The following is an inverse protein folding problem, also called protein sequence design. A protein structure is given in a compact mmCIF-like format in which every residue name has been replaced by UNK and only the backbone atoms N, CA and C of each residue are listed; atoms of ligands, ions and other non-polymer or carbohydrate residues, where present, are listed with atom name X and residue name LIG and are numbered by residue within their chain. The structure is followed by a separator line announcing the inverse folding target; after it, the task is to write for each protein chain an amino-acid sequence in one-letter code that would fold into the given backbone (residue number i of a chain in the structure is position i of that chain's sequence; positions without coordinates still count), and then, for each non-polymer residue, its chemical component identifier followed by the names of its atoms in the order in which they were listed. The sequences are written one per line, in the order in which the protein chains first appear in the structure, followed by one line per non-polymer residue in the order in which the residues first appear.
data_IF_633381151596
#
_entry.id   IF_633381151596
#
_cell.length_a   1.000
_cell.length_b   1.000
_cell.length_c   1.000
_cell.angle_alpha   90.00
_cell.angle_beta   90.00
_cell.angle_gamma   90.00
#
_symmetry.space_group_name_H-M   'P 1'
#
loop_
_entity.id
_entity.type
_entity.pdbx_description
1 polymer ?
#
# COMPACT_ATOMS: atom_id res chain seq x y z
N UNK A 1 5.66 -9.63 10.00
CA UNK A 1 6.45 -7.89 10.08
C UNK A 1 6.16 -7.43 8.89
N UNK A 2 5.55 -5.99 8.92
CA UNK A 2 5.64 -5.47 7.29
C UNK A 2 6.72 -4.96 6.66
N UNK A 3 6.90 -5.20 5.50
CA UNK A 3 8.80 -4.88 4.91
C UNK A 3 8.45 -3.49 5.12
N UNK A 4 9.84 -3.20 4.96
CA UNK A 4 10.28 -1.76 4.66
C UNK A 4 9.72 -0.69 3.81
N UNK A 5 8.73 0.17 3.56
CA UNK A 5 8.60 0.20 2.32
C UNK A 5 9.46 1.16 1.55
N UNK A 6 9.28 1.30 0.32
CA UNK A 6 9.58 2.14 -0.82
C UNK A 6 9.32 3.38 -0.72
N UNK A 7 10.32 4.68 -0.63
CA UNK A 7 9.76 6.04 -1.16
C UNK A 7 9.20 6.26 -2.05
N UNK A 8 8.21 6.53 -2.77
CA UNK A 8 8.13 6.72 -4.24
C UNK A 8 7.77 8.54 -3.61
N UNK A 9 8.36 9.25 -4.48
CA UNK A 9 8.12 10.27 -4.12
C UNK A 9 7.88 11.26 -2.71
N UNK A 10 8.20 10.28 -1.89
CA UNK A 10 7.85 11.04 -0.17
C UNK A 10 7.16 10.26 0.30
N UNK A 11 6.00 9.39 -0.65
CA UNK A 11 4.88 8.32 -0.55
C UNK A 11 5.09 6.65 0.10
N UNK A 12 5.41 6.21 0.97
CA UNK A 12 5.31 4.71 1.60
C UNK A 12 4.89 3.81 0.43
N UNK A 13 5.57 2.99 -0.15
CA UNK A 13 4.95 1.96 -0.97
C UNK A 13 5.32 0.26 -0.39
N UNK A 14 4.72 -0.19 0.72
CA UNK A 14 5.24 -1.34 1.14
C UNK A 14 5.34 -2.42 -0.20
N UNK A 15 6.75 -3.36 -0.20
CA UNK A 15 7.09 -4.50 -1.02
C UNK A 15 6.02 -5.93 -0.61
N UNK A 16 5.15 -5.78 -1.32
CA UNK A 16 4.34 -6.44 -0.22
C UNK A 16 3.21 -7.10 -1.50
N UNK A 17 3.41 -8.56 -1.77
CA UNK A 17 2.23 -9.29 -2.68
C UNK A 17 0.95 -9.46 -2.01
N UNK A 18 -0.80 -9.60 -2.93
CA UNK A 18 -1.99 -10.22 -2.45
C UNK A 18 -1.91 -11.03 -1.42
N UNK A 19 -0.95 -11.73 -1.47
CA UNK A 19 -1.52 -13.04 -0.28
C UNK A 19 -0.41 -12.83 1.06
N UNK A 20 0.37 -11.44 0.85
CA UNK A 20 0.88 -10.97 2.24
C UNK A 20 -0.07 -9.87 2.75
N UNK A 21 -0.71 -9.58 1.83
CA UNK A 21 -1.55 -8.55 2.23
C UNK A 21 -2.50 -8.92 2.58
N UNK A 22 -3.26 -9.61 2.42
CA UNK A 22 -4.34 -10.37 3.27
C UNK A 22 -3.79 -11.35 4.54
N UNK A 23 -2.90 -11.59 4.41
CA UNK A 23 -1.78 -12.27 5.54
C UNK A 23 -1.99 -11.08 6.60
N UNK A 24 -1.35 -10.05 6.33
CA UNK A 24 -1.91 -8.52 7.19
C UNK A 24 -3.33 -8.21 7.37
N UNK A 25 -3.91 -8.46 6.60
CA UNK A 25 -5.33 -7.93 6.68
C UNK A 25 -5.97 -9.05 8.01
N UNK A 26 -5.73 -10.46 7.92
CA UNK A 26 -5.61 -11.20 9.23
C UNK A 26 -5.52 -10.97 10.33
N UNK A 27 -4.22 -10.19 9.91
CA UNK A 27 -3.12 -9.95 11.37
C UNK A 27 -4.33 -8.77 12.26
N UNK A 28 -4.46 -7.64 10.98
CA UNK A 28 -5.12 -6.91 11.30
C UNK A 28 -6.19 -6.85 12.35
N UNK A 29 -7.09 -7.54 12.05
CA UNK A 29 -8.75 -7.95 11.97
C UNK A 29 -9.15 -8.47 13.82
N UNK A 30 -7.68 -9.43 13.86
CA UNK A 30 -7.30 -9.76 15.04
C UNK A 30 -7.06 -8.62 16.52
N UNK A 31 -6.66 -7.42 16.10
CA UNK A 31 -5.28 -6.90 16.45
C UNK A 31 -6.95 -5.76 17.65
N UNK A 32 -6.01 -5.30 18.39
CA UNK A 32 -7.32 -4.58 19.10
C UNK A 32 -7.27 -3.10 18.93
N UNK A 33 -6.37 -3.06 17.65
CA UNK A 33 -6.75 -1.46 17.30
C UNK A 33 -7.03 -1.27 15.80
N UNK A 34 -7.54 -0.05 15.31
CA UNK A 34 -7.79 0.40 14.05
C UNK A 34 -6.68 0.43 13.09
N UNK A 35 -6.39 -0.38 11.76
CA UNK A 35 -5.27 -0.25 11.20
C UNK A 35 -6.25 0.55 9.52
N UNK A 36 -5.21 1.38 9.14
CA UNK A 36 -5.42 1.44 7.78
C UNK A 36 -4.60 1.27 6.81
N UNK A 37 -5.11 0.86 5.97
CA UNK A 37 -4.57 0.39 4.73
C UNK A 37 -4.69 1.17 3.24
N UNK A 38 -4.01 2.00 2.92
CA UNK A 38 -3.70 2.24 1.62
C UNK A 38 -3.50 2.12 0.45
N UNK A 39 -4.32 2.23 -0.74
CA UNK A 39 -4.64 1.61 -1.99
C UNK A 39 -3.43 2.33 -2.63
N UNK A 40 -2.44 2.50 -2.31
CA UNK A 40 -1.51 3.54 -3.04
C UNK A 40 -1.34 3.40 -4.85
N UNK A 41 -2.02 4.63 -5.76
CA UNK A 41 -1.89 4.55 -6.78
C UNK A 41 -0.83 6.04 -7.35
N UNK A 42 -0.45 5.51 -8.81
CA UNK A 42 0.09 7.36 -9.25
C UNK A 42 -0.88 8.48 -8.88
N UNK A 43 -2.20 8.58 -9.03
CA UNK A 43 -2.72 9.73 -8.78
C UNK A 43 -3.04 10.36 -6.97
N UNK A 44 -2.67 9.11 -6.66
CA UNK A 44 -2.36 9.91 -5.08
C UNK A 44 -0.85 10.11 -4.96
N UNK A 45 0.03 9.42 -5.30
CA UNK A 45 1.12 10.07 -5.50
C UNK A 45 1.55 11.35 -5.96
N UNK A 46 0.61 11.63 -6.92
CA UNK A 46 0.65 13.50 -7.09
C UNK A 46 0.02 14.03 -6.67
N UNK A 47 -0.98 13.40 -6.34
CA UNK A 47 -1.79 14.50 -5.46
C UNK A 47 -1.09 15.13 -3.87
N UNK A 48 -0.54 14.03 -3.80
CA UNK A 48 -0.16 14.46 -2.03
C UNK A 48 1.34 15.20 -2.37
N UNK A 49 2.11 15.91 -4.01
CA UNK A 49 2.98 16.47 -3.83
C UNK A 49 1.91 18.06 -3.54
N UNK A 50 0.98 18.32 -3.83
CA UNK A 50 0.62 19.01 -3.55
C UNK A 50 -0.85 19.65 -2.25
N UNK A 51 -0.65 18.45 -1.34
CA UNK A 51 -2.22 18.32 -0.27
C UNK A 51 -1.20 17.55 0.76
N UNK A 52 -0.25 18.73 1.31
CA UNK A 52 0.34 18.23 2.55
C UNK A 52 -0.72 17.06 3.76
N UNK A 53 -2.03 17.66 4.23
CA UNK A 53 -2.98 16.85 4.68
C UNK A 53 -2.97 14.95 4.22
N UNK A 54 -3.04 15.38 3.05
CA UNK A 54 -3.32 13.87 2.11
C UNK A 54 -2.17 12.94 2.05
N UNK A 55 -0.84 13.28 1.99
CA UNK A 55 0.23 13.95 2.03
C UNK A 55 0.29 12.24 3.68
N UNK A 56 0.33 13.26 4.71
CA UNK A 56 0.14 12.62 6.50
C UNK A 56 -0.18 11.38 6.36
N UNK A 57 -1.73 11.49 5.40
CA UNK A 57 -2.71 10.05 5.97
C UNK A 57 -1.89 9.29 5.28
N UNK A 58 -1.35 9.24 4.10
CA UNK A 58 -0.96 8.38 3.15
C UNK A 58 1.02 7.90 4.57
N UNK A 59 1.58 8.89 4.94
CA UNK A 59 2.59 8.49 5.78
C UNK A 59 2.58 7.50 6.91
N UNK A 60 1.17 8.08 7.72
CA UNK A 60 1.14 7.59 8.70
C UNK A 60 -0.30 6.25 8.67
N UNK A 61 -0.38 5.79 7.67
CA UNK A 61 -0.97 4.69 7.57
C UNK A 61 -0.22 3.21 7.68
N UNK A 62 -0.85 2.13 8.00
CA UNK A 62 -0.32 1.10 8.65
C UNK A 62 0.24 0.15 7.39
N UNK A 63 -0.49 0.35 6.26
CA UNK A 63 0.10 -0.47 5.40
C UNK A 63 -0.61 0.51 3.53
N UNK A 64 0.89 0.81 3.14
CA UNK A 64 0.36 1.42 1.53
C UNK A 64 0.51 0.43 0.59
N UNK A 65 -0.36 0.00 0.03
CA UNK A 65 -0.08 -0.57 -0.97
C UNK A 65 -0.03 -1.14 -2.18
N UNK A 66 0.96 -1.37 -3.76
CA UNK A 66 1.09 -0.68 -4.45
C UNK A 66 -0.12 -1.28 -5.65
N UNK A 67 -0.95 -0.07 -5.48
CA UNK A 67 -2.52 -0.32 -6.56
C UNK A 67 -2.16 0.49 -7.72
N UNK A 68 -0.92 0.37 -9.03
CA UNK A 68 -1.23 1.04 -10.07
C UNK A 68 0.23 0.23 -10.46
N UNK A 69 0.49 -0.04 -11.86
CA UNK A 69 1.55 -0.40 -12.35
C UNK A 69 2.59 0.62 -12.70
N UNK A 70 2.10 1.70 -12.47
CA UNK A 70 3.40 2.83 -12.55
C UNK A 70 4.04 2.74 -11.14
N UNK A 71 3.34 2.45 -10.27
CA UNK A 71 4.46 2.40 -8.60
C UNK A 71 5.59 1.27 -8.74
N UNK A 72 4.68 0.10 -9.70
CA UNK A 72 5.83 -1.08 -10.39
C UNK A 72 7.41 -0.60 -11.03
N UNK A 73 6.71 -0.01 -11.81
CA UNK A 73 7.70 0.98 -12.54
C UNK A 73 8.82 2.03 -12.14
N UNK A 74 8.37 2.88 -11.07
CA UNK A 74 8.93 3.83 -10.39
C UNK A 74 9.65 2.95 -8.95
N UNK A 75 9.13 1.68 -8.72
CA UNK A 75 10.36 1.19 -7.81
C UNK A 75 11.09 0.25 -8.43
N UNK A 76 11.04 -0.31 -9.54
CA UNK A 76 11.94 -0.78 -10.59
C UNK A 76 13.28 0.46 -10.40
N UNK A 77 13.28 1.38 -11.19
CA UNK A 77 13.84 2.39 -11.67
C UNK A 77 14.53 2.89 -10.28
N UNK A 78 13.83 3.25 -9.30
CA UNK A 78 14.73 3.32 -7.59
C UNK A 78 15.56 1.92 -7.23
N UNK A 79 15.82 1.01 -8.01
CA UNK A 79 16.61 -0.39 -8.28
C UNK A 79 15.82 -0.72 -6.75
N UNK A 80 14.62 -0.93 -6.10
CA UNK A 80 14.32 -1.24 -5.20
C UNK A 80 12.76 -1.73 -5.65
N UNK A 81 12.37 -3.04 -6.38
CA UNK A 81 11.63 -3.62 -6.71
C UNK A 81 10.70 -3.89 -5.94
N UNK A 82 9.38 -3.15 -6.16
CA UNK A 82 7.76 -4.18 -5.91
C UNK A 82 7.85 -5.36 -6.10
N UNK A 83 7.07 -6.77 -5.54
CA UNK A 83 7.03 -7.62 -5.80
C UNK A 83 6.54 -7.69 -7.00
N UNK A 84 4.96 -7.20 -7.04
CA UNK A 84 3.57 -7.20 -7.82
C UNK A 84 2.80 -6.14 -7.78
N UNK A 85 1.55 -5.87 -8.35
CA UNK A 85 0.68 -4.74 -8.17
C UNK A 85 -0.15 -5.68 -7.52
N UNK A 86 -0.74 -4.71 -6.66
CA UNK A 86 -2.02 -5.08 -5.67
C UNK A 86 -3.07 -4.53 -6.17
N UNK A 87 -4.06 -4.76 -6.65
CA UNK A 87 -5.23 -3.41 -6.86
C UNK A 87 -5.98 -3.97 -5.66
N UNK A 88 -6.52 -2.42 -5.64
CA UNK A 88 -7.88 -2.04 -4.22
C UNK A 88 -8.80 -3.09 -4.86
N UNK A 89 -9.60 -2.81 -6.11
CA UNK A 89 -10.22 -3.30 -6.92
C UNK A 89 -10.41 -5.05 -6.68
N UNK A 90 -9.72 -5.52 -6.38
CA UNK A 90 -9.57 -7.47 -6.38
C UNK A 90 -9.29 -7.49 -4.91
N UNK A 91 -8.50 -6.71 -4.12
CA UNK A 91 -8.32 -7.38 -3.01
C UNK A 91 -9.29 -6.79 -1.86
N UNK A 92 -10.44 -6.14 -2.22
CA UNK A 92 -11.89 -6.30 -0.90
C UNK A 92 -12.48 -7.44 -1.79
N UNK A 93 -12.50 -8.13 -2.92
CA UNK A 93 -12.92 -9.24 -2.82
C UNK A 93 -12.34 -10.75 -1.75
N UNK A 94 -11.32 -10.06 -1.92
CA UNK A 94 -10.65 -11.51 -1.28
C UNK A 94 -10.76 -11.20 0.20
N UNK A 95 -10.72 -10.18 0.72
CA UNK A 95 -10.93 -9.68 2.23
C UNK A 95 -12.38 -10.11 2.22
N UNK A 96 -13.08 -9.38 1.33
CA UNK A 96 -14.64 -10.00 1.96
C UNK A 96 -15.14 -11.21 2.04
N UNK A 97 -14.05 -12.37 1.80
CA UNK A 97 -14.22 -13.71 1.27
C UNK A 97 -13.34 -14.23 2.83
N UNK A 98 -12.90 -13.64 3.79
CA UNK A 98 -11.93 -13.64 4.76
C UNK A 98 -12.96 -13.84 5.98
N UNK A 99 -14.17 -13.19 6.20
CA UNK A 99 -14.91 -12.98 6.86
C UNK A 99 -16.33 -14.29 7.01
#
# INVERSE_FOLDING_TARGET
MIPKPVPILGIPVHPVTMAETLLRVHEFMAAPHLHQIATVNPEFVMQAQGNEPFRQTLQESDLCIPDGIGLVWASRWLKRPLPERVPGSELIYHIAALA
#
